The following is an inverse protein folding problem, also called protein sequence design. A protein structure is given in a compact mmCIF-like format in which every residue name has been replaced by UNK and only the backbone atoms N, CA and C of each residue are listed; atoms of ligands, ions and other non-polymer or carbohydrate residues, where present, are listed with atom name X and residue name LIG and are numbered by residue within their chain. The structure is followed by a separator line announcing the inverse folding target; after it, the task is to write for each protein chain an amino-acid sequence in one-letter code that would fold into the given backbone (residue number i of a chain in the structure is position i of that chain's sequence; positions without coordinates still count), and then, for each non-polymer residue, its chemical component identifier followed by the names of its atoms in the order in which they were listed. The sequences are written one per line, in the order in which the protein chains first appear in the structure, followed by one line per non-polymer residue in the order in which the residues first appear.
data_IF_792172031689
#
_entry.id   IF_792172031689
#
_cell.length_a   1.000
_cell.length_b   1.000
_cell.length_c   1.000
_cell.angle_alpha   90.00
_cell.angle_beta   90.00
_cell.angle_gamma   90.00
#
_symmetry.space_group_name_H-M   'P 1'
#
loop_
_entity.id
_entity.type
_entity.pdbx_description
1 polymer ?
#
# COMPACT_ATOMS: atom_id res chain seq x y z
N UNK A 1 1.36 18.80 -4.27
CA UNK A 1 0.34 18.17 -3.80
C UNK A 1 0.85 16.61 -4.55
N UNK A 2 1.03 15.67 -3.66
CA UNK A 2 1.40 14.41 -3.79
C UNK A 2 -0.01 13.54 -3.42
N UNK A 3 -0.78 12.07 -4.14
CA UNK A 3 -1.32 11.77 -3.57
C UNK A 3 -0.78 10.31 -4.35
N UNK A 4 -0.54 9.59 -3.64
CA UNK A 4 0.15 8.21 -3.68
C UNK A 4 -0.55 6.95 -2.36
N UNK A 5 -0.38 5.96 -2.71
CA UNK A 5 -0.97 4.79 -1.88
C UNK A 5 0.01 4.62 -1.22
N UNK A 6 1.78 4.57 -1.72
CA UNK A 6 3.01 4.28 -1.05
C UNK A 6 3.20 4.74 -0.15
N UNK A 7 3.74 4.54 1.34
CA UNK A 7 3.57 4.66 2.48
C UNK A 7 4.84 5.16 2.51
N UNK A 8 5.50 5.07 1.78
CA UNK A 8 7.21 4.57 1.88
C UNK A 8 7.61 6.10 1.15
N UNK A 9 7.20 6.09 -0.38
CA UNK A 9 7.08 7.16 -1.18
C UNK A 9 6.65 8.73 -0.12
N UNK A 10 5.39 8.59 0.50
CA UNK A 10 4.80 9.70 1.60
C UNK A 10 5.76 10.32 2.37
N UNK A 11 6.11 9.35 3.42
CA UNK A 11 6.88 8.94 4.11
C UNK A 11 8.46 9.75 3.86
N UNK A 12 8.63 9.93 2.69
CA UNK A 12 10.26 9.80 2.48
C UNK A 12 10.36 11.46 1.30
N UNK A 13 9.27 11.75 0.97
CA UNK A 13 9.09 13.26 0.52
C UNK A 13 8.04 14.17 0.63
N UNK A 14 7.06 14.27 2.16
CA UNK A 14 6.10 15.25 2.52
C UNK A 14 6.16 15.68 3.87
N UNK A 15 6.22 16.94 3.98
CA UNK A 15 6.39 17.62 5.37
C UNK A 15 4.99 17.62 5.66
N UNK A 16 4.07 17.21 5.66
CA UNK A 16 2.14 17.65 5.64
C UNK A 16 1.22 16.27 5.30
N UNK A 17 0.90 16.48 6.01
CA UNK A 17 -0.45 15.33 5.71
C UNK A 17 -1.90 15.84 5.52
N UNK A 18 -2.65 15.37 4.63
CA UNK A 18 -4.12 16.05 4.48
C UNK A 18 -5.03 15.49 4.68
N UNK A 19 -5.86 14.66 5.45
CA UNK A 19 -6.94 13.63 5.48
C UNK A 19 -8.12 14.52 5.15
N UNK A 20 -8.64 13.62 4.26
CA UNK A 20 -10.00 13.68 3.20
C UNK A 20 -11.02 12.52 3.80
N UNK A 21 -12.06 13.37 4.51
CA UNK A 21 -13.08 12.44 5.36
C UNK A 21 -14.17 12.86 5.70
N UNK A 22 -15.64 12.30 4.92
CA UNK A 22 -16.96 13.00 5.33
C UNK A 22 -17.19 13.80 4.46
N UNK A 23 -16.11 13.97 3.26
CA UNK A 23 -16.73 15.13 2.56
C UNK A 23 -16.01 16.68 2.88
N UNK A 24 -15.07 16.65 4.15
CA UNK A 24 -14.31 17.50 4.59
C UNK A 24 -12.76 17.38 4.51
N UNK A 25 -11.64 18.15 4.01
CA UNK A 25 -10.78 18.44 4.21
C UNK A 25 -9.71 18.70 5.23
N UNK A 26 -9.48 18.62 6.33
CA UNK A 26 -8.24 18.73 7.74
C UNK A 26 -6.60 18.42 7.28
N UNK A 27 -6.70 19.37 7.98
CA UNK A 27 -4.21 18.81 7.91
C UNK A 27 -4.71 17.98 9.59
N UNK A 28 -3.66 16.68 9.11
CA UNK A 28 -3.10 15.84 9.70
C UNK A 28 -1.89 16.00 10.14
N UNK A 29 -2.26 15.94 11.59
CA UNK A 29 -0.81 15.69 12.37
C UNK A 29 -0.36 14.44 13.15
N UNK A 30 -1.00 13.14 12.25
CA UNK A 30 -0.88 12.16 12.64
C UNK A 30 0.52 11.75 11.58
N UNK A 31 0.93 10.13 11.92
CA UNK A 31 1.50 9.23 11.26
C UNK A 31 0.88 8.50 10.26
N UNK A 32 1.64 8.32 9.08
CA UNK A 32 0.92 7.33 8.38
C UNK A 32 0.76 5.41 9.15
N UNK A 33 1.00 5.87 10.37
CA UNK A 33 0.34 4.15 10.96
C UNK A 33 0.07 4.47 11.76
N UNK A 34 -0.32 5.78 12.32
CA UNK A 34 -1.70 6.40 13.08
C UNK A 34 -3.03 6.38 12.06
N UNK A 35 -2.32 7.15 10.70
CA UNK A 35 -3.90 7.01 9.52
C UNK A 35 -4.36 5.31 9.90
N UNK A 36 -3.39 4.46 9.42
CA UNK A 36 -4.09 3.10 9.31
C UNK A 36 -4.70 2.59 10.60
N UNK A 37 -4.48 3.13 11.78
CA UNK A 37 -5.18 2.49 12.97
C UNK A 37 -6.63 3.11 12.97
N UNK A 38 -6.99 4.54 12.84
CA UNK A 38 -7.70 5.49 12.83
C UNK A 38 -8.89 4.55 11.65
N UNK A 39 -8.18 4.19 10.48
CA UNK A 39 -9.02 3.30 9.29
C UNK A 39 -9.57 2.24 9.33
N UNK A 40 -8.91 1.34 10.19
CA UNK A 40 -9.61 -0.22 10.47
C UNK A 40 -10.10 0.44 12.12
N UNK A 41 -10.29 1.58 12.99
CA UNK A 41 -11.23 2.13 13.85
C UNK A 41 -12.52 2.25 13.07
N UNK A 42 -12.67 2.66 12.27
CA UNK A 42 -13.60 3.70 11.57
C UNK A 42 -14.11 2.40 10.67
N UNK A 43 -13.87 1.47 9.63
CA UNK A 43 -14.28 0.10 9.37
C UNK A 43 -14.68 -0.44 10.75
N UNK A 44 -14.38 -0.85 12.05
CA UNK A 44 -14.71 -1.31 12.87
C UNK A 44 -15.86 -1.03 13.57
N UNK A 45 -16.28 0.26 13.38
CA UNK A 45 -17.42 1.04 13.88
C UNK A 45 -18.37 1.57 12.55
N UNK A 46 -18.05 1.60 11.47
CA UNK A 46 -19.34 1.16 10.41
C UNK A 46 -19.64 -0.42 10.80
N UNK A 47 -19.15 -1.20 11.03
CA UNK A 47 -19.83 -2.70 10.80
C UNK A 47 -20.59 -2.37 12.29
N UNK A 48 -20.01 -1.46 13.02
CA UNK A 48 -21.22 -1.94 13.67
C UNK A 48 -23.07 -1.14 14.48
N UNK A 49 -23.05 -0.54 13.09
CA UNK A 49 -24.17 -0.02 12.91
C UNK A 49 -24.63 1.24 14.15
N UNK A 50 -25.42 2.27 14.03
CA UNK A 50 -25.37 3.55 14.82
C UNK A 50 -25.87 3.38 15.89
N UNK A 51 -25.34 3.36 16.96
CA UNK A 51 -25.46 3.89 18.52
C UNK A 51 -25.28 5.06 18.19
N UNK A 52 -26.24 5.98 18.56
CA UNK A 52 -25.78 7.07 19.06
C UNK A 52 -25.86 6.88 20.74
N UNK A 53 -25.07 8.05 21.10
CA UNK A 53 -25.07 8.53 22.40
C UNK A 53 -24.52 8.50 23.81
N UNK A 54 -23.38 9.22 23.90
CA UNK A 54 -22.63 9.68 25.41
C UNK A 54 -21.71 9.02 25.99
N UNK A 55 -21.14 9.53 26.62
CA UNK A 55 -20.16 9.50 27.64
C UNK A 55 -20.24 8.29 28.95
N UNK A 56 -18.92 7.48 28.93
CA UNK A 56 -18.76 6.92 29.87
C UNK A 56 -16.86 7.01 29.89
N UNK A 57 -16.55 7.35 31.35
CA UNK A 57 -15.25 7.34 31.59
C UNK A 57 -14.93 5.99 31.92
N UNK A 58 -13.95 4.97 31.60
CA UNK A 58 -13.15 4.32 32.76
C UNK A 58 -14.01 2.94 32.54
N UNK A 59 -13.14 2.05 32.07
CA UNK A 59 -12.75 0.58 32.35
C UNK A 59 -12.02 -0.20 31.55
N UNK A 60 -10.93 -0.83 32.78
CA UNK A 60 -9.78 -1.24 32.39
C UNK A 60 -9.93 -2.26 30.76
N UNK A 61 -8.86 -1.74 29.98
CA UNK A 61 -8.50 -2.68 29.23
C UNK A 61 -7.88 -3.91 29.44
N UNK A 62 -8.45 -5.49 29.24
CA UNK A 62 -8.44 -6.50 29.62
C UNK A 62 -7.01 -7.11 28.52
N UNK A 63 -5.77 -7.56 29.62
CA UNK A 63 -4.40 -7.69 28.53
C UNK A 63 -4.85 -7.61 26.79
N UNK A 64 -4.24 -7.21 26.28
CA UNK A 64 -4.49 -7.61 24.50
C UNK A 64 -4.14 -8.50 24.43
N UNK A 65 -5.22 -9.58 23.26
CA UNK A 65 -4.41 -10.78 23.37
C UNK A 65 -3.76 -10.30 21.82
N UNK A 66 -2.37 -10.82 22.28
CA UNK A 66 -1.07 -10.63 21.27
C UNK A 66 -1.80 -11.04 19.73
N UNK A 67 -1.72 -9.96 18.96
CA UNK A 67 -2.08 -10.83 17.71
C UNK A 67 -1.75 -11.76 16.90
N UNK A 68 -1.81 -12.26 15.95
CA UNK A 68 -2.13 -13.78 15.67
C UNK A 68 -0.74 -13.40 14.71
N UNK A 69 -0.04 -12.74 14.51
CA UNK A 69 1.27 -11.89 13.66
C UNK A 69 2.01 -12.86 12.87
N UNK A 70 1.98 -14.26 13.35
CA UNK A 70 2.55 -15.07 12.37
C UNK A 70 1.90 -15.53 11.26
N UNK A 71 0.51 -15.59 10.94
CA UNK A 71 0.18 -15.82 9.55
C UNK A 71 0.28 -14.62 8.35
N UNK A 72 0.30 -13.32 9.29
CA UNK A 72 0.06 -12.27 8.62
C UNK A 72 1.57 -11.65 8.14
N UNK A 73 2.57 -11.77 9.13
CA UNK A 73 4.38 -12.14 8.74
C UNK A 73 4.55 -13.17 7.66
N UNK A 74 3.77 -13.88 7.53
CA UNK A 74 4.51 -14.84 6.17
C UNK A 74 3.69 -14.26 4.71
N UNK A 75 2.42 -14.04 4.97
CA UNK A 75 1.94 -12.82 3.99
C UNK A 75 2.25 -12.26 3.20
N UNK A 76 3.04 -11.62 3.94
CA UNK A 76 3.50 -9.98 3.59
C UNK A 76 5.12 -10.25 3.53
N UNK A 77 5.91 -11.61 3.99
CA UNK A 77 7.04 -11.82 3.16
C UNK A 77 6.50 -12.30 1.89
N UNK A 78 5.60 -13.29 1.39
CA UNK A 78 5.08 -13.62 0.25
C UNK A 78 5.16 -12.95 -0.51
N UNK A 79 4.13 -11.98 -0.58
CA UNK A 79 3.74 -10.69 -1.23
C UNK A 79 5.12 -9.80 -2.15
N UNK A 80 6.03 -9.74 -0.75
CA UNK A 80 7.42 -8.92 -0.64
C UNK A 80 7.98 -9.73 -1.93
N UNK A 81 8.19 -11.10 -1.62
CA UNK A 81 9.28 -11.61 -3.03
C UNK A 81 8.07 -11.89 -3.91
N UNK A 82 7.14 -11.58 -4.12
CA UNK A 82 6.35 -11.59 -5.30
C UNK A 82 6.45 -10.18 -5.88
N UNK A 83 6.70 -8.97 -5.24
CA UNK A 83 7.02 -7.48 -5.84
C UNK A 83 8.48 -7.82 -5.79
N UNK A 84 9.63 -8.55 -5.72
CA UNK A 84 10.71 -8.49 -6.14
C UNK A 84 10.82 -9.44 -7.16
N UNK A 85 10.71 -10.32 -7.70
CA UNK A 85 10.36 -11.12 -8.52
C UNK A 85 9.70 -10.42 -9.63
N UNK A 86 8.84 -9.39 -9.45
CA UNK A 86 8.02 -8.97 -10.42
C UNK A 86 8.88 -7.69 -11.15
N UNK A 87 9.92 -7.15 -10.22
CA UNK A 87 10.95 -5.92 -10.53
C UNK A 87 11.95 -6.47 -11.25
N UNK A 88 12.05 -7.09 -10.51
CA UNK A 88 13.70 -8.19 -11.47
C UNK A 88 13.12 -8.88 -12.86
N UNK A 89 11.61 -8.82 -13.13
CA UNK A 89 11.31 -9.70 -14.21
C UNK A 89 10.89 -8.35 -15.06
N UNK A 90 10.39 -6.95 -14.58
CA UNK A 90 10.42 -5.66 -15.31
C UNK A 90 11.65 -5.42 -15.89
N UNK A 91 12.34 -5.33 -14.65
CA UNK A 91 14.08 -4.69 -15.20
C UNK A 91 15.07 -5.66 -16.34
N UNK A 92 14.76 -6.79 -16.34
CA UNK A 92 14.87 -7.72 -17.32
C UNK A 92 14.70 -7.31 -18.88
N UNK A 93 13.11 -7.25 -18.88
CA UNK A 93 12.07 -6.96 -20.15
C UNK A 93 12.68 -5.56 -20.60
N UNK A 94 12.76 -4.39 -19.82
CA UNK A 94 13.37 -2.63 -20.11
C UNK A 94 14.59 -3.56 -20.45
N UNK A 95 15.52 -3.62 -19.70
CA UNK A 95 17.09 -4.04 -20.62
C UNK A 95 16.87 -4.18 -21.76
N UNK A 96 16.19 -5.58 -21.92
CA UNK A 96 16.14 -6.10 -23.51
C UNK A 96 15.33 -5.42 -24.45
N UNK A 97 14.53 -4.44 -24.04
CA UNK A 97 13.95 -3.28 -24.73
C UNK A 97 14.88 -1.78 -25.26
N UNK A 98 15.64 -1.79 -24.56
CA UNK A 98 16.70 -0.87 -24.62
C UNK A 98 17.96 -0.96 -25.55
N UNK A 99 17.95 -2.36 -26.06
CA UNK A 99 18.45 -3.01 -27.03
C UNK A 99 18.34 -2.49 -28.44
N UNK A 100 19.24 -1.08 -29.18
CA UNK A 100 19.28 -0.49 -30.61
C UNK A 100 18.75 -1.82 -31.34
N UNK A 101 19.34 -3.01 -31.48
CA UNK A 101 19.40 -4.01 -32.15
C UNK A 101 17.76 -4.97 -32.35
N UNK A 102 17.11 -4.84 -31.40
CA UNK A 102 15.97 -5.29 -31.52
C UNK A 102 14.69 -4.39 -32.49
N UNK A 103 15.71 -3.08 -32.80
CA UNK A 103 14.72 -2.47 -33.60
C UNK A 103 14.89 -2.46 -34.85
N UNK A 104 16.05 -3.31 -35.13
CA UNK A 104 17.09 -2.88 -37.06
C UNK A 104 17.37 -4.49 -37.75
N UNK A 105 16.99 -5.00 -38.53
CA UNK A 105 17.10 -6.14 -38.84
C UNK A 105 16.51 -7.17 -38.45
N UNK A 106 15.33 -7.53 -38.40
CA UNK A 106 14.67 -9.04 -38.04
C UNK A 106 14.18 -9.04 -36.94
N UNK A 107 14.24 -8.36 -35.91
CA UNK A 107 14.00 -8.70 -34.77
C UNK A 107 12.65 -8.02 -34.00
N UNK A 108 11.75 -8.28 -34.75
CA UNK A 108 10.35 -8.20 -35.04
C UNK A 108 9.56 -9.52 -34.17
N UNK A 109 9.98 -10.21 -33.97
CA UNK A 109 9.98 -11.66 -33.26
C UNK A 109 9.94 -11.59 -31.78
N UNK A 110 11.42 -11.05 -31.75
CA UNK A 110 12.07 -11.32 -30.69
C UNK A 110 10.81 -10.34 -29.71
N UNK A 111 10.82 -9.24 -30.38
CA UNK A 111 10.12 -7.57 -29.83
C UNK A 111 8.83 -8.29 -29.73
N UNK A 112 7.82 -8.89 -30.28
CA UNK A 112 6.67 -9.43 -29.94
C UNK A 112 6.42 -10.77 -28.85
N UNK A 113 7.40 -11.49 -28.50
CA UNK A 113 7.64 -12.11 -27.65
C UNK A 113 7.91 -11.71 -26.21
N UNK A 114 8.80 -10.37 -26.20
CA UNK A 114 8.76 -9.67 -25.27
C UNK A 114 7.43 -8.58 -24.60
N UNK A 115 6.73 -8.68 -25.59
CA UNK A 115 5.19 -7.87 -25.55
C UNK A 115 4.13 -8.66 -25.10
N UNK A 116 4.14 -10.35 -25.48
CA UNK A 116 3.52 -10.70 -25.10
C UNK A 116 3.51 -10.95 -23.88
N UNK A 117 4.34 -11.04 -22.78
CA UNK A 117 4.73 -11.20 -21.02
C UNK A 117 3.58 -11.00 -20.60
N UNK A 118 2.62 -11.38 -19.67
CA UNK A 118 1.40 -10.88 -19.27
C UNK A 118 1.11 -11.49 -17.59
#
# INVERSE_FOLDING_TARGET
IVVSHDRHLLRATTDQFLLIAGGEVHAYEGDLDDYRMWLLKEAAQRRAGPAKTETAKTSAVPGRPKPRLGPLTKALARIEAQLDQGAAAIERIETALADPALYTGGGRDRLTELLAVR
#
